data_IF_779270170998
#
_entry.id   IF_779270170998
#
_cell.length_a   1.000
_cell.length_b   1.000
_cell.length_c   1.000
_cell.angle_alpha   90.00
_cell.angle_beta   90.00
_cell.angle_gamma   90.00
#
_symmetry.space_group_name_H-M   'P 1'
#
loop_
_entity.id
_entity.type
_entity.pdbx_description
1 polymer ?
#
# COMPACT_ATOMS: atom_id res chain seq x y z
N UNK A 1 29.43 17.48 -22.68
CA UNK A 1 30.12 16.40 -21.71
C UNK A 1 29.07 15.67 -21.36
N UNK A 2 29.00 14.27 -21.54
CA UNK A 2 28.35 13.18 -20.93
C UNK A 2 29.38 12.41 -19.46
N UNK A 3 28.10 11.69 -19.00
CA UNK A 3 28.27 11.30 -17.54
C UNK A 3 29.62 10.20 -17.68
N UNK A 4 29.47 9.23 -18.82
CA UNK A 4 30.46 8.53 -19.09
C UNK A 4 31.42 8.60 -19.66
N UNK A 5 31.98 10.41 -20.42
CA UNK A 5 32.96 10.34 -20.28
C UNK A 5 34.07 11.16 -19.42
N UNK A 6 32.88 11.60 -18.11
CA UNK A 6 33.61 12.73 -17.18
C UNK A 6 34.28 11.21 -16.28
N UNK A 7 33.84 9.88 -16.44
CA UNK A 7 33.42 8.98 -15.73
C UNK A 7 35.02 7.69 -16.03
N UNK A 8 35.45 7.77 -17.64
CA UNK A 8 36.44 7.42 -18.17
C UNK A 8 37.53 8.50 -17.82
N UNK A 9 37.75 9.89 -17.95
CA UNK A 9 38.70 10.81 -17.52
C UNK A 9 38.95 10.59 -16.13
N UNK A 10 38.25 10.57 -14.98
CA UNK A 10 39.04 10.06 -13.85
C UNK A 10 39.11 8.71 -13.01
N UNK A 11 39.23 7.10 -14.40
CA UNK A 11 39.46 6.22 -13.88
C UNK A 11 40.82 5.89 -15.03
N UNK A 12 41.23 6.94 -15.82
CA UNK A 12 42.31 6.88 -16.34
C UNK A 12 43.62 6.45 -15.65
N UNK A 13 44.51 5.78 -15.79
CA UNK A 13 45.67 5.74 -15.32
C UNK A 13 46.67 6.25 -15.96
N UNK A 14 46.34 7.20 -16.83
CA UNK A 14 47.68 7.97 -17.84
C UNK A 14 47.95 9.19 -17.20
N UNK A 15 46.96 9.87 -16.45
CA UNK A 15 47.23 10.69 -15.52
C UNK A 15 48.12 10.35 -14.44
N UNK A 16 48.47 9.61 -13.75
CA UNK A 16 49.21 9.24 -12.57
C UNK A 16 50.88 8.46 -13.11
N UNK A 17 51.03 8.33 -14.81
CA UNK A 17 52.09 7.84 -15.31
C UNK A 17 52.09 6.96 -15.82
N UNK A 18 51.37 6.03 -15.67
CA UNK A 18 51.12 4.72 -16.46
C UNK A 18 51.07 4.78 -18.06
N UNK A 19 51.64 3.93 -18.68
CA UNK A 19 52.07 3.99 -20.17
C UNK A 19 52.86 5.00 -20.83
N UNK A 20 54.20 5.54 -19.71
CA UNK A 20 54.70 6.35 -20.33
C UNK A 20 54.32 7.67 -20.02
N UNK A 21 53.08 8.14 -20.22
CA UNK A 21 52.72 9.36 -20.05
C UNK A 21 53.43 10.15 -18.96
N UNK A 22 53.31 11.61 -18.94
CA UNK A 22 53.73 11.95 -17.74
C UNK A 22 52.66 12.31 -16.50
N UNK A 23 53.63 12.32 -15.26
CA UNK A 23 52.50 12.43 -14.47
C UNK A 23 51.96 14.00 -14.41
N UNK A 24 50.66 14.30 -14.37
CA UNK A 24 49.33 15.38 -14.10
C UNK A 24 49.09 15.55 -13.00
N UNK A 25 48.44 14.22 -12.30
CA UNK A 25 47.86 13.58 -10.48
C UNK A 25 48.67 12.82 -9.76
N UNK A 26 48.51 13.16 -8.21
CA UNK A 26 49.00 12.30 -7.44
C UNK A 26 48.54 10.94 -7.44
N UNK A 27 48.87 9.90 -7.88
CA UNK A 27 48.29 8.47 -7.23
C UNK A 27 46.62 8.59 -6.08
N UNK A 28 47.11 9.42 -5.24
CA UNK A 28 46.43 9.67 -3.96
C UNK A 28 45.34 10.81 -4.27
N UNK A 29 45.19 11.47 -5.37
CA UNK A 29 43.95 12.41 -5.43
C UNK A 29 43.27 11.47 -6.79
N UNK A 30 43.65 10.42 -7.39
CA UNK A 30 43.14 9.49 -7.96
C UNK A 30 41.93 8.46 -7.34
N UNK A 31 42.71 8.30 -6.21
CA UNK A 31 42.12 7.37 -5.20
C UNK A 31 40.70 8.10 -4.91
N UNK A 32 41.41 9.50 -4.06
CA UNK A 32 40.52 10.20 -3.30
C UNK A 32 39.23 10.21 -4.11
N UNK A 33 39.35 10.62 -5.29
CA UNK A 33 38.49 10.92 -6.11
C UNK A 33 37.22 9.64 -6.89
N UNK A 34 38.48 8.53 -6.79
CA UNK A 34 37.21 7.16 -6.97
C UNK A 34 36.27 6.91 -5.73
N UNK A 35 37.22 6.92 -4.98
CA UNK A 35 36.45 7.13 -3.44
C UNK A 35 35.30 7.59 -2.73
N UNK A 36 35.22 8.95 -3.37
CA UNK A 36 34.02 9.84 -3.40
C UNK A 36 33.17 9.59 -4.11
N UNK A 37 33.59 8.99 -5.31
CA UNK A 37 32.54 8.54 -7.00
C UNK A 37 32.12 6.95 -6.29
N UNK A 38 32.52 6.34 -5.12
CA UNK A 38 31.80 5.26 -4.80
C UNK A 38 30.52 5.32 -3.88
N UNK A 39 31.24 6.46 -2.83
CA UNK A 39 30.49 6.47 -2.28
C UNK A 39 29.37 7.60 -2.18
N UNK A 40 29.47 7.89 -3.70
CA UNK A 40 28.13 8.75 -4.00
C UNK A 40 27.26 7.43 -5.38
N UNK A 41 28.20 6.85 -5.47
CA UNK A 41 27.69 6.22 -6.82
C UNK A 41 26.48 4.90 -6.39
N UNK A 42 26.63 4.89 -5.37
CA UNK A 42 25.56 3.31 -4.87
C UNK A 42 24.57 4.64 -3.49
N UNK A 43 23.68 5.12 -4.30
CA UNK A 43 21.89 5.07 -3.61
C UNK A 43 21.82 3.37 -2.97
N UNK A 44 21.57 3.72 -1.41
CA UNK A 44 21.39 3.03 -0.67
C UNK A 44 20.16 2.01 -1.50
N UNK A 45 20.57 0.95 -1.51
CA UNK A 45 19.71 -0.45 -2.31
C UNK A 45 18.00 0.30 -1.58
N UNK A 46 17.13 0.24 -1.92
CA UNK A 46 15.51 0.75 -1.46
C UNK A 46 15.42 -0.93 -1.21
N UNK A 47 15.09 -1.32 -0.15
CA UNK A 47 14.62 -2.67 0.64
C UNK A 47 12.95 -3.01 -0.43
N UNK A 48 13.03 -4.44 -0.16
CA UNK A 48 11.97 -4.73 -0.97
C UNK A 48 10.24 -3.84 -0.19
N UNK A 49 10.64 -3.90 1.30
CA UNK A 49 9.40 -2.95 1.69
C UNK A 49 9.31 -1.64 1.48
N UNK A 50 10.26 -1.15 1.10
CA UNK A 50 10.52 0.71 0.28
C UNK A 50 9.47 0.70 -0.64
N UNK A 51 10.24 -0.62 -1.72
CA UNK A 51 9.61 -0.55 -3.01
C UNK A 51 7.91 -1.12 -3.08
N UNK A 52 7.56 -1.96 -2.17
CA UNK A 52 6.12 -2.24 -2.33
C UNK A 52 5.51 -0.88 -2.25
N UNK A 53 6.09 0.04 -0.46
CA UNK A 53 5.34 1.12 0.16
C UNK A 53 5.29 2.28 -1.31
N UNK A 54 6.89 2.20 -1.95
CA UNK A 54 6.55 3.16 -3.48
C UNK A 54 5.05 3.19 -3.97
N UNK A 55 5.25 2.01 -4.51
CA UNK A 55 3.81 1.19 -5.05
C UNK A 55 2.60 1.64 -4.43
N UNK A 56 2.09 1.66 -3.71
CA UNK A 56 0.86 1.82 -2.95
C UNK A 56 0.83 3.43 -2.52
N UNK A 57 1.70 3.72 -2.37
CA UNK A 57 1.84 5.35 -2.30
C UNK A 57 1.40 6.14 -3.38
N UNK A 58 2.13 5.37 -4.66
CA UNK A 58 1.94 6.71 -5.88
C UNK A 58 3.28 7.07 -6.04
N UNK A 59 3.62 7.62 -4.51
CA UNK A 59 4.66 8.97 -4.35
C UNK A 59 6.04 8.10 -3.42
N UNK A 60 7.65 9.01 -3.57
CA UNK A 60 8.16 8.66 -2.73
C UNK A 60 8.03 8.67 -1.22
N UNK A 61 8.23 7.25 -0.64
CA UNK A 61 7.45 7.25 1.10
C UNK A 61 9.05 7.69 1.70
N UNK A 62 8.81 8.31 2.73
CA UNK A 62 9.60 8.61 4.05
C UNK A 62 9.84 7.36 4.78
N UNK A 63 10.85 7.67 5.61
CA UNK A 63 11.24 6.71 6.92
C UNK A 63 10.25 6.80 7.54
N UNK A 64 9.05 7.79 7.68
CA UNK A 64 8.27 7.63 8.97
C UNK A 64 7.43 7.37 8.19
N UNK A 65 6.66 7.64 6.99
CA UNK A 65 5.54 6.90 6.42
C UNK A 65 5.62 5.31 6.96
N UNK A 66 7.16 5.19 6.55
CA UNK A 66 7.20 3.60 7.28
C UNK A 66 6.97 3.09 8.23
N UNK A 67 7.46 3.81 9.19
CA UNK A 67 7.16 3.66 10.73
C UNK A 67 5.58 3.46 10.77
N UNK A 68 4.90 4.58 10.31
CA UNK A 68 3.23 4.71 10.60
C UNK A 68 2.67 3.81 10.05
N UNK A 69 2.99 3.17 9.12
CA UNK A 69 2.29 2.05 8.08
C UNK A 69 2.85 0.51 9.09
N UNK A 70 4.09 0.37 9.57
CA UNK A 70 4.47 -0.87 10.63
C UNK A 70 3.48 -0.39 11.61
N UNK A 71 3.82 0.63 12.21
CA UNK A 71 2.79 0.71 14.02
C UNK A 71 1.44 0.12 13.23
N UNK A 72 0.73 0.85 12.52
CA UNK A 72 -0.67 0.47 11.92
C UNK A 72 -1.00 -0.63 11.50
N UNK A 73 -0.10 -1.95 10.67
CA UNK A 73 -0.12 -3.09 10.70
C UNK A 73 0.31 -3.59 12.16
N UNK A 74 1.11 -3.43 13.43
CA UNK A 74 1.19 -4.06 14.59
C UNK A 74 -0.13 -3.81 15.06
N UNK A 75 -0.44 -3.19 14.98
CA UNK A 75 -2.12 -2.69 16.08
C UNK A 75 -3.02 -3.91 15.39
N UNK A 76 -2.93 -4.08 14.01
CA UNK A 76 -3.94 -4.85 13.08
C UNK A 76 -3.57 -6.36 13.49
N UNK A 77 -2.39 -6.41 14.04
CA UNK A 77 -1.78 -7.92 14.54
C UNK A 77 -2.06 -7.94 15.63
N UNK A 78 -2.11 -7.29 17.12
CA UNK A 78 -2.56 -7.44 18.37
C UNK A 78 -4.09 -7.16 18.69
N UNK A 79 -4.54 -6.72 17.43
CA UNK A 79 -6.02 -6.65 17.47
C UNK A 79 -6.71 -6.86 16.38
N UNK A 80 -6.62 -8.31 15.41
CA UNK A 80 -7.38 -8.72 14.18
C UNK A 80 -8.60 -8.64 13.99
N UNK A 81 -9.48 -8.36 15.18
CA UNK A 81 -10.55 -8.12 15.50
C UNK A 81 -11.42 -6.59 15.09
N UNK A 82 -10.31 -5.81 14.88
CA UNK A 82 -10.32 -4.45 14.41
C UNK A 82 -10.70 -4.18 12.64
N UNK A 83 -10.04 -5.22 12.34
CA UNK A 83 -10.02 -5.73 10.40
C UNK A 83 -11.77 -5.89 10.41
N UNK A 84 -12.87 -5.24 9.70
CA UNK A 84 -13.94 -5.20 9.87
C UNK A 84 -14.10 -4.65 8.12
N UNK A 85 -15.28 -5.93 8.04
CA UNK A 85 -15.84 -5.08 6.54
C UNK A 85 -16.53 -3.82 5.80
N UNK A 86 -15.58 -3.34 4.66
CA UNK A 86 -16.18 -1.98 4.67
C UNK A 86 -17.92 -1.88 4.11
N UNK A 87 -18.58 -1.58 4.58
CA UNK A 87 -19.53 -2.00 4.88
C UNK A 87 -20.14 -0.71 3.50
N UNK A 88 -19.96 -1.01 2.41
CA UNK A 88 -20.95 -0.17 0.82
C UNK A 88 -22.02 0.62 1.79
N UNK A 89 -22.37 2.12 2.81
CA UNK A 89 -23.68 2.31 2.35
C UNK A 89 -24.38 2.50 1.61
N UNK A 90 -23.71 2.60 0.05
CA UNK A 90 -25.04 2.80 -1.09
C UNK A 90 -25.93 0.99 -0.82
N UNK A 91 -25.01 -0.08 -0.82
CA UNK A 91 -25.09 -0.99 -1.05
C UNK A 91 -26.50 -1.70 0.20
N UNK A 92 -26.37 -0.87 0.98
CA UNK A 92 -27.35 -1.49 2.65
C UNK A 92 -28.22 -0.10 2.47
N UNK A 93 -27.95 0.85 1.68
CA UNK A 93 -29.18 2.14 1.62
C UNK A 93 -30.03 1.35 0.19
N UNK A 94 -29.59 0.49 -0.39
CA UNK A 94 -30.42 -0.39 -1.67
C UNK A 94 -31.18 -1.36 -1.11
N UNK A 95 -30.69 -2.15 -0.62
CA UNK A 95 -31.36 -3.25 0.24
C UNK A 95 -32.55 -2.75 1.29
N UNK A 96 -32.28 -1.49 2.15
CA UNK A 96 -33.29 -0.86 3.00
C UNK A 96 -34.29 -0.59 1.83
N UNK A 97 -34.08 -0.13 0.69
CA UNK A 97 -35.27 0.45 -0.11
C UNK A 97 -35.92 -0.32 -0.79
N UNK A 98 -35.30 -1.53 -1.20
CA UNK A 98 -36.11 -2.72 -1.81
C UNK A 98 -36.55 -3.60 -0.96
N UNK A 99 -36.60 -3.28 0.21
CA UNK A 99 -37.31 -4.13 1.56
C UNK A 99 -38.76 -3.64 2.00
N UNK A 100 -38.56 -2.54 2.27
CA UNK A 100 -39.45 -1.28 2.31
C UNK A 100 -40.90 -0.73 1.30
N UNK A 101 -39.94 -1.41 -0.10
CA UNK A 101 -41.03 -1.17 -0.99
C UNK A 101 -41.61 -2.67 -1.15
N UNK A 102 -40.89 -3.84 -0.38
CA UNK A 102 -41.46 -5.44 -0.91
C UNK A 102 -42.50 -5.33 0.61
N UNK A 103 -42.02 -4.77 1.69
CA UNK A 103 -43.10 -4.94 2.66
C UNK A 103 -44.78 -3.97 2.13
N UNK A 104 -44.03 -2.82 2.16
CA UNK A 104 -45.88 -2.51 1.34
C UNK A 104 -46.06 -2.91 0.11
N UNK A 105 -45.61 -3.54 -0.47
CA UNK A 105 -46.51 -4.26 -1.42
C UNK A 105 -46.76 -5.56 -0.89
N UNK A 106 -46.58 -6.31 -0.11
CA UNK A 106 -47.79 -7.40 0.91
C UNK A 106 -48.49 -6.80 1.30
N UNK A 107 -48.54 -5.36 1.84
CA UNK A 107 -49.29 -4.89 2.81
C UNK A 107 -50.76 -4.28 2.18
N UNK A 108 -50.81 -4.42 0.64
CA UNK A 108 -51.92 -4.11 0.20
C UNK A 108 -52.94 -4.98 -0.16
N UNK A 109 -53.60 -4.76 -0.41
CA UNK A 109 -54.84 -5.82 -0.89
C UNK A 109 -55.57 -5.46 -2.25
N UNK A 110 -55.59 -6.07 -2.75
CA UNK A 110 -55.24 -7.88 -3.44
C UNK A 110 -53.73 -7.32 -3.56
N UNK A 111 -53.08 -8.62 -2.97
CA UNK A 111 -51.31 -8.68 -3.11
C UNK A 111 -51.35 -8.51 -4.58
N UNK A 112 -50.72 -8.02 -5.12
CA UNK A 112 -49.73 -7.97 -6.75
C UNK A 112 -48.90 -9.50 -6.41
N UNK A 113 -49.33 -10.87 -6.67
CA UNK A 113 -48.11 -11.38 -6.36
C UNK A 113 -46.83 -11.48 -7.66
N UNK A 114 -47.13 -11.16 -8.76
CA UNK A 114 -46.37 -10.52 -9.63
C UNK A 114 -44.84 -9.80 -9.45
N UNK A 115 -45.50 -8.70 -9.17
CA UNK A 115 -44.67 -7.61 -8.09
C UNK A 115 -43.87 -8.17 -6.99
N UNK A 116 -44.56 -8.39 -6.18
CA UNK A 116 -44.06 -9.05 -4.76
C UNK A 116 -42.68 -9.70 -4.86
N UNK A 117 -42.66 -11.07 -6.27
CA UNK A 117 -42.01 -11.82 -6.39
C UNK A 117 -40.99 -10.76 -7.51
N UNK A 118 -41.03 -10.19 -7.99
CA UNK A 118 -39.83 -9.65 -8.43
C UNK A 118 -39.40 -8.11 -7.35
N UNK A 119 -39.78 -7.96 -7.24
CA UNK A 119 -39.36 -7.78 -5.66
C UNK A 119 -38.02 -8.15 -4.43
N UNK A 120 -38.69 -9.31 -4.27
CA UNK A 120 -38.03 -10.20 -3.93
C UNK A 120 -36.56 -11.02 -4.64
N UNK A 121 -36.63 -11.02 -5.61
CA UNK A 121 -35.90 -11.67 -6.20
C UNK A 121 -34.87 -10.17 -6.82
N UNK A 122 -35.40 -9.30 -6.98
CA UNK A 122 -34.27 -7.90 -6.62
C UNK A 122 -33.38 -7.46 -5.09
N UNK A 123 -34.31 -7.78 -4.30
CA UNK A 123 -34.14 -8.26 -2.75
C UNK A 123 -32.73 -9.23 -2.91
N UNK A 124 -33.16 -10.52 -3.19
CA UNK A 124 -32.01 -11.07 -3.30
C UNK A 124 -30.77 -11.09 -4.22
N UNK A 125 -30.61 -10.25 -5.41
CA UNK A 125 -29.97 -9.88 -6.08
C UNK A 125 -28.89 -9.13 -5.00
N UNK A 126 -29.89 -7.31 -4.50
CA UNK A 126 -29.18 -6.84 -3.78
C UNK A 126 -28.15 -7.30 -2.51
N UNK A 127 -28.82 -8.57 -1.64
CA UNK A 127 -28.48 -8.48 -0.98
C UNK A 127 -27.31 -9.62 -1.25
N UNK A 128 -26.81 -10.19 -2.65
CA UNK A 128 -25.73 -11.32 -3.05
C UNK A 128 -25.03 -10.54 -3.16
N UNK A 129 -25.18 -9.42 -3.64
CA UNK A 129 -24.14 -8.43 -4.62
C UNK A 129 -23.33 -7.69 -3.23
N UNK A 130 -24.03 -7.57 -2.04
CA UNK A 130 -24.00 -6.56 -1.05
C UNK A 130 -22.65 -7.97 -0.05
N UNK A 131 -23.30 -8.91 -0.06
CA UNK A 131 -21.95 -9.97 0.19
C UNK A 131 -20.58 -10.05 -0.11
N UNK A 132 -20.37 -9.25 -1.24
CA UNK A 132 -19.68 -8.88 -1.96
C UNK A 132 -17.88 -9.47 -1.10
N UNK A 133 -16.69 -9.71 -2.06
CA UNK A 133 -16.01 -10.43 -1.93
C UNK A 133 -15.11 -9.22 -0.81
N UNK A 134 -15.22 -8.59 0.01
CA UNK A 134 -15.05 -7.89 1.40
C UNK A 134 -15.09 -8.53 2.37
N UNK A 135 -16.58 -9.41 2.99
CA UNK A 135 -16.48 -10.29 4.04
C UNK A 135 -15.07 -11.56 3.59
N UNK A 136 -15.25 -12.13 2.92
CA UNK A 136 -14.10 -12.62 2.15
C UNK A 136 -12.62 -12.46 2.51
N UNK A 137 -12.39 -11.27 1.99
CA UNK A 137 -11.01 -10.47 2.48
C UNK A 137 -11.05 -10.28 3.30
N UNK A 138 -12.09 -9.80 4.43
CA UNK A 138 -11.72 -9.60 5.76
C UNK A 138 -11.74 -10.91 6.53
N UNK A 139 -12.10 -11.95 6.46
CA UNK A 139 -11.68 -13.28 6.96
C UNK A 139 -10.07 -13.43 6.71
N UNK A 140 -9.76 -12.86 5.70
CA UNK A 140 -8.00 -13.76 4.99
C UNK A 140 -7.65 -12.83 5.67
N UNK A 141 -7.57 -11.45 5.82
CA UNK A 141 -6.73 -10.40 6.23
C UNK A 141 -6.80 -10.93 7.84
N UNK A 142 -7.64 -11.28 8.82
CA UNK A 142 -7.32 -11.81 9.99
C UNK A 142 -7.10 -12.84 10.33
N UNK A 143 -6.89 -14.20 9.30
CA UNK A 143 -6.40 -15.09 9.39
C UNK A 143 -4.58 -14.71 8.98
N UNK A 144 -4.39 -13.97 8.43
CA UNK A 144 -3.17 -13.12 7.46
C UNK A 144 -2.31 -12.51 9.09
N UNK A 145 -3.03 -12.16 9.90
CA UNK A 145 -2.32 -11.38 10.92
C UNK A 145 -2.46 -12.07 12.33
N UNK A 146 -3.76 -12.79 12.66
CA UNK A 146 -3.72 -13.54 13.75
C UNK A 146 -2.47 -14.36 13.81
N UNK A 147 -1.95 -14.42 14.46
CA UNK A 147 -0.72 -15.16 15.19
C UNK A 147 0.70 -15.09 14.87
N UNK A 148 0.61 -13.91 14.00
CA UNK A 148 1.68 -13.12 13.93
C UNK A 148 2.47 -12.37 14.88
N UNK A 149 4.12 -11.98 15.02
CA UNK A 149 4.49 -11.49 15.82
C UNK A 149 4.60 -9.64 15.61
N UNK A 150 4.50 -8.98 16.41
CA UNK A 150 4.69 -7.57 15.82
C UNK A 150 5.79 -7.56 15.03
N UNK A 151 5.89 -6.38 14.00
CA UNK A 151 7.28 -6.32 13.27
C UNK A 151 7.62 -5.10 13.74
N UNK A 152 9.18 -5.38 13.83
CA UNK A 152 10.32 -4.69 14.31
C UNK A 152 10.49 -3.84 12.45
N UNK A 153 10.66 -3.77 11.35
CA UNK A 153 10.67 -3.22 10.05
C UNK A 153 9.26 -4.34 9.39
N UNK A 154 9.08 -3.36 8.53
CA UNK A 154 8.10 -3.21 7.91
C UNK A 154 8.09 -5.11 6.28
N UNK A 155 7.45 -6.03 6.55
CA UNK A 155 7.76 -6.83 6.32
C UNK A 155 6.40 -6.66 4.54
N UNK A 156 7.46 -6.35 3.21
CA UNK A 156 6.56 -6.63 2.03
C UNK A 156 5.55 -7.44 1.85
N UNK A 157 5.52 -8.75 2.42
CA UNK A 157 4.47 -9.86 2.43
C UNK A 157 2.92 -9.58 3.01
N UNK A 158 3.70 -8.87 4.00
CA UNK A 158 2.34 -8.55 4.88
C UNK A 158 1.85 -7.20 4.32
N UNK A 159 2.58 -6.18 4.13
CA UNK A 159 2.34 -4.89 3.17
C UNK A 159 1.62 -5.39 1.62
N UNK A 160 2.00 -6.06 0.89
CA UNK A 160 1.45 -6.36 -0.53
C UNK A 160 -0.09 -7.23 -0.38
N UNK A 161 -0.46 -8.49 0.92
CA UNK A 161 -1.35 -9.07 1.36
C UNK A 161 -2.30 -8.39 1.70
N UNK A 162 -1.99 -7.08 2.76
CA UNK A 162 -2.95 -6.03 3.51
C UNK A 162 -3.22 -5.37 2.73
N UNK A 163 -2.60 -4.42 2.26
CA UNK A 163 -2.89 -3.08 1.89
C UNK A 163 -3.08 -2.96 0.15
N UNK A 164 -4.41 -2.75 0.25
CA UNK A 164 -4.88 -1.99 -1.66
C UNK A 164 -3.68 -0.88 -2.11
N UNK A 165 -3.93 0.48 -1.02
CA UNK A 165 -3.50 1.86 -1.75
C UNK A 165 -2.91 2.68 -0.23
N UNK A 166 -2.21 3.35 -0.23
CA UNK A 166 -2.00 4.16 1.01
C UNK A 166 -1.90 5.79 0.55
N UNK A 167 -2.62 6.66 1.10
CA UNK A 167 -2.78 8.02 0.39
C UNK A 167 -2.36 8.68 2.11
N UNK A 168 -0.93 9.69 1.15
CA UNK A 168 -0.37 10.27 1.93
C UNK A 168 -0.63 11.83 2.20
N UNK A 169 -1.03 12.70 3.15
CA UNK A 169 -1.61 13.40 3.02
C UNK A 169 -0.97 14.47 4.02
N UNK A 170 -0.38 15.83 3.99
CA UNK A 170 0.38 16.82 5.07
C UNK A 170 0.17 16.40 6.45
N UNK A 171 -0.89 15.92 6.95
CA UNK A 171 -1.20 15.77 8.28
C UNK A 171 -1.50 14.22 8.60
N UNK A 172 -1.87 13.54 7.74
CA UNK A 172 -2.27 12.42 8.18
C UNK A 172 -1.90 10.92 6.65
N UNK A 173 -2.18 9.84 7.20
CA UNK A 173 -1.26 8.62 6.57
C UNK A 173 -2.86 8.09 6.26
N UNK A 174 -3.76 8.02 5.20
CA UNK A 174 -4.80 6.77 5.36
C UNK A 174 -4.30 5.86 4.76
N UNK A 175 -4.42 4.34 5.31
CA UNK A 175 -4.36 3.03 4.71
C UNK A 175 -5.63 2.76 4.21
N UNK A 176 -5.78 1.85 2.86
CA UNK A 176 -7.02 1.17 2.69
C UNK A 176 -6.50 -0.24 2.49
N UNK A 177 -7.20 -1.46 3.28
CA UNK A 177 -7.16 -2.21 3.16
C UNK A 177 -7.62 -3.46 1.67
N UNK A 178 -6.84 -4.35 1.70
CA UNK A 178 -7.91 -5.34 0.86
C UNK A 178 -9.56 -5.31 0.84
N UNK A 179 -9.88 -5.53 2.33
CA UNK A 179 -11.31 -5.41 2.24
C UNK A 179 -12.00 -3.94 1.98
N UNK A 180 -11.31 -2.84 1.62
CA UNK A 180 -11.88 -1.71 1.22
C UNK A 180 -12.18 -0.73 2.73
N UNK A 181 -11.35 -1.83 3.85
CA UNK A 181 -11.41 -0.85 5.36
C UNK A 181 -10.43 0.36 5.10
N UNK A 182 -10.82 1.83 5.14
CA UNK A 182 -10.15 2.30 5.48
C UNK A 182 -9.43 3.06 6.34
N UNK A 183 -8.31 2.91 7.15
CA UNK A 183 -8.12 3.89 8.50
C UNK A 183 -6.90 4.91 8.38
N UNK A 184 -7.60 5.90 9.28
CA UNK A 184 -6.57 6.66 9.11
C UNK A 184 -6.02 7.31 10.59
N UNK A 185 -4.41 7.41 10.49
CA UNK A 185 -3.81 7.98 11.01
C UNK A 185 -2.91 9.30 11.26
N UNK A 186 -3.07 10.22 11.97
CA UNK A 186 -2.47 11.28 11.89
C UNK A 186 -1.20 11.82 12.32
N UNK A 187 -0.49 12.34 12.01
CA UNK A 187 0.98 12.32 12.32
C UNK A 187 1.27 13.03 13.63
N UNK A 188 1.79 12.55 14.63
CA UNK A 188 2.14 13.83 16.09
C UNK A 188 3.24 13.87 15.23
N UNK A 189 3.39 15.12 15.31
CA UNK A 189 4.62 16.49 15.07
C UNK A 189 5.03 16.64 16.42
#
# INVERSE_FOLDING_TARGET
WNKNMVTRILEDGRYIGEKGYPVLIEPEQLRAAAEKRSARACPPQKTPAQKALRRLCGAPSSAQTERIVTELLNELIRCPDRVRPATSQQAAAACGKTREELTSALERQPIDEDNARALLLQLAAAQYDAIGSTEYETVRLRRLLTGRKPMTELDSGVLQSAVSKIVITNKCVTVTLKNGQTIERRDQL
#
